data_IF_398603195136
#
_entry.id   IF_398603195136
#
_cell.length_a   1.000
_cell.length_b   1.000
_cell.length_c   1.000
_cell.angle_alpha   90.00
_cell.angle_beta   90.00
_cell.angle_gamma   90.00
#
_symmetry.space_group_name_H-M   'P 1'
#
loop_
_entity.id
_entity.type
_entity.pdbx_description
1 polymer ?
#
# COMPACT_ATOMS: atom_id res chain seq x y z
N UNK A 1 1.51 18.63 3.17
CA UNK A 1 0.60 18.00 3.02
C UNK A 1 -0.81 18.09 3.83
N UNK A 2 -1.71 18.24 3.69
CA UNK A 2 -2.79 18.26 4.45
C UNK A 2 -3.58 16.82 5.15
N UNK A 3 -4.31 17.36 5.79
CA UNK A 3 -4.27 15.77 6.31
C UNK A 3 -6.46 15.71 7.30
N UNK A 4 -6.78 14.90 6.71
CA UNK A 4 -7.99 14.16 7.45
C UNK A 4 -8.25 13.34 8.51
N UNK A 5 -8.36 13.31 9.34
CA UNK A 5 -8.69 11.93 10.83
C UNK A 5 -9.86 12.05 10.56
N UNK A 6 -9.87 10.38 11.22
CA UNK A 6 -11.34 9.75 11.41
C UNK A 6 -10.74 9.08 12.73
N UNK A 7 -11.38 9.62 13.63
CA UNK A 7 -10.94 9.39 15.57
C UNK A 7 -11.99 8.51 15.91
N UNK A 8 -11.19 6.80 16.87
CA UNK A 8 -12.06 6.04 17.28
C UNK A 8 -13.25 5.60 16.55
N UNK A 9 -13.30 5.38 15.37
CA UNK A 9 -14.50 4.46 14.96
C UNK A 9 -14.44 3.05 16.09
N UNK A 10 -15.65 2.68 16.39
CA UNK A 10 -15.68 2.06 17.62
C UNK A 10 -16.31 0.76 16.71
N UNK A 11 -16.08 -0.62 17.00
CA UNK A 11 -16.96 -1.65 16.61
C UNK A 11 -16.35 -2.82 17.61
N UNK A 12 -17.30 -3.91 17.65
CA UNK A 12 -17.70 -4.62 17.94
C UNK A 12 -17.26 -6.40 16.65
N UNK A 13 -15.78 -6.53 17.27
CA UNK A 13 -15.46 -7.48 16.39
C UNK A 13 -15.00 -8.69 17.02
N UNK A 14 -14.38 -10.15 16.44
CA UNK A 14 -14.44 -11.16 16.94
C UNK A 14 -12.99 -11.61 16.43
N UNK A 15 -11.89 -10.84 16.77
CA UNK A 15 -10.66 -11.11 16.10
C UNK A 15 -9.83 -11.20 17.35
N UNK A 16 -8.79 -12.23 17.09
CA UNK A 16 -7.80 -12.68 17.70
C UNK A 16 -7.77 -14.68 17.77
N UNK A 17 -6.34 -14.22 18.63
CA UNK A 17 -5.70 -15.48 18.51
C UNK A 17 -6.64 -16.83 19.38
N UNK A 18 -7.52 -16.28 20.61
CA UNK A 18 -7.83 -17.01 21.32
C UNK A 18 -9.48 -17.30 21.30
N UNK A 19 -9.75 -18.72 21.31
CA UNK A 19 -11.58 -19.00 20.73
C UNK A 19 -11.91 -18.27 21.44
N UNK A 20 -12.01 -17.96 22.68
CA UNK A 20 -12.69 -16.65 23.30
C UNK A 20 -13.12 -15.37 23.04
N UNK A 21 -12.27 -15.26 22.14
CA UNK A 21 -12.15 -13.73 21.54
C UNK A 21 -13.17 -13.61 20.31
N UNK A 22 -12.86 -14.88 19.78
CA UNK A 22 -13.30 -15.22 18.59
C UNK A 22 -15.24 -15.58 18.89
N UNK A 23 -15.20 -15.98 19.99
CA UNK A 23 -17.01 -16.70 20.40
C UNK A 23 -17.39 -14.94 21.32
N UNK A 24 -16.66 -14.52 22.15
CA UNK A 24 -17.75 -13.32 22.65
C UNK A 24 -17.60 -12.03 22.05
N UNK A 25 -16.58 -12.31 21.33
CA UNK A 25 -16.02 -10.62 20.84
C UNK A 25 -15.36 -9.57 21.43
N UNK A 26 -15.27 -8.77 21.08
CA UNK A 26 -14.64 -7.45 22.05
C UNK A 26 -15.13 -6.01 21.25
N UNK A 27 -14.76 -4.92 21.82
CA UNK A 27 -14.49 -3.68 21.37
C UNK A 27 -13.23 -3.73 20.88
N UNK A 28 -13.39 -2.31 19.73
CA UNK A 28 -11.57 -2.23 18.78
C UNK A 28 -12.49 -0.48 18.36
N UNK A 29 -11.67 0.14 18.79
CA UNK A 29 -11.27 1.40 18.53
C UNK A 29 -10.55 1.77 17.08
N UNK A 30 -10.69 2.19 15.83
CA UNK A 30 -9.81 2.52 15.08
C UNK A 30 -9.54 3.93 14.64
N UNK A 31 -8.49 4.44 14.25
CA UNK A 31 -8.04 5.94 14.18
C UNK A 31 -7.45 5.77 12.86
N UNK A 32 -7.99 6.70 11.85
CA UNK A 32 -7.04 7.14 10.55
C UNK A 32 -6.20 8.06 10.70
N UNK A 33 -5.33 8.94 10.11
CA UNK A 33 -5.12 10.07 9.53
C UNK A 33 -4.44 9.73 7.76
N UNK A 34 -5.03 10.49 7.49
CA UNK A 34 -5.38 10.28 5.82
C UNK A 34 -4.60 11.65 5.47
N UNK A 35 -3.15 11.67 4.70
CA UNK A 35 -2.42 12.91 4.31
C UNK A 35 -2.79 13.39 2.13
N UNK A 36 -3.69 14.04 2.45
CA UNK A 36 -3.78 14.56 1.17
C UNK A 36 -3.56 15.89 0.73
N UNK A 37 -4.27 16.47 -0.48
CA UNK A 37 -4.32 17.82 -0.91
C UNK A 37 -5.49 18.45 -0.81
N UNK A 38 -5.92 19.22 0.35
CA UNK A 38 -7.30 20.03 -0.03
C UNK A 38 -6.98 20.88 -0.31
N UNK A 39 -5.65 21.83 -0.89
CA UNK A 39 -6.36 23.15 -1.55
C UNK A 39 -7.34 23.34 -3.29
N UNK A 40 -7.36 22.01 -3.15
CA UNK A 40 -8.58 22.10 -4.45
C UNK A 40 -9.64 21.79 -4.57
N UNK A 41 -10.02 21.27 -3.34
CA UNK A 41 -11.32 21.28 -2.75
C UNK A 41 -12.45 21.98 -3.43
N UNK A 42 -12.49 22.88 -3.38
CA UNK A 42 -13.80 24.32 -3.82
C UNK A 42 -15.04 24.21 -3.35
N UNK A 43 -15.20 23.32 -2.40
CA UNK A 43 -16.54 22.66 -1.97
C UNK A 43 -16.74 21.78 -2.92
N UNK A 44 -16.15 20.85 -3.43
CA UNK A 44 -16.31 20.09 -4.44
C UNK A 44 -15.96 18.69 -3.50
N UNK A 45 -17.30 17.84 -3.12
CA UNK A 45 -16.67 16.64 -2.70
C UNK A 45 -15.86 15.31 -3.59
N UNK A 46 -16.18 15.74 -5.05
CA UNK A 46 -15.48 15.06 -6.02
C UNK A 46 -13.72 15.72 -5.92
N UNK A 47 -13.59 16.57 -5.74
CA UNK A 47 -11.90 16.78 -5.22
C UNK A 47 -11.19 16.81 -4.16
N UNK A 48 -12.08 16.09 -2.90
CA UNK A 48 -11.86 15.73 -2.00
C UNK A 48 -11.82 14.19 -1.30
N UNK A 49 -11.29 13.82 -0.47
CA UNK A 49 -11.00 12.41 -0.02
C UNK A 49 -12.98 12.44 0.63
N UNK A 50 -13.59 11.85 0.63
CA UNK A 50 -14.99 11.55 1.35
C UNK A 50 -14.86 10.28 2.27
N UNK A 51 -14.60 10.92 3.42
CA UNK A 51 -13.85 10.83 4.92
C UNK A 51 -15.22 9.83 5.29
N UNK A 52 -15.88 9.85 4.98
CA UNK A 52 -17.39 8.71 5.28
C UNK A 52 -17.17 7.11 4.28
N UNK A 53 -17.30 7.72 3.00
CA UNK A 53 -16.63 6.45 2.00
C UNK A 53 -15.64 5.48 2.77
N UNK A 54 -14.36 6.32 2.65
CA UNK A 54 -13.35 5.76 3.94
C UNK A 54 -13.65 5.15 5.52
N UNK A 55 -14.65 5.51 6.05
CA UNK A 55 -14.99 4.71 7.14
C UNK A 55 -16.07 3.71 6.32
N UNK A 56 -16.86 3.44 6.16
CA UNK A 56 -17.27 3.09 5.35
C UNK A 56 -16.82 1.66 4.40
N UNK A 57 -15.18 1.86 4.19
CA UNK A 57 -14.66 1.02 3.42
C UNK A 57 -14.02 0.03 4.53
N UNK A 58 -13.42 0.78 5.36
CA UNK A 58 -12.81 0.04 6.86
C UNK A 58 -14.02 -0.66 7.77
N UNK A 59 -15.15 -0.54 7.80
CA UNK A 59 -15.85 -0.80 8.08
C UNK A 59 -16.21 -2.31 7.62
N UNK A 60 -16.04 -2.24 6.13
CA UNK A 60 -16.88 -3.56 5.35
C UNK A 60 -15.57 -4.90 5.47
N UNK A 61 -13.99 -4.10 5.63
CA UNK A 61 -13.00 -4.45 6.01
C UNK A 61 -13.14 -5.64 6.99
N UNK A 62 -13.14 -4.84 8.42
CA UNK A 62 -13.30 -4.94 9.17
C UNK A 62 -14.28 -6.25 9.75
N UNK A 63 -15.68 -6.19 9.36
CA UNK A 63 -16.07 -7.31 9.01
C UNK A 63 -16.48 -8.71 7.86
N UNK A 64 -15.24 -8.87 7.14
CA UNK A 64 -15.12 -9.11 5.72
C UNK A 64 -15.05 -10.89 6.21
N UNK A 65 -14.13 -10.94 7.21
CA UNK A 65 -13.73 -12.20 8.35
C UNK A 65 -13.26 -12.11 9.32
N UNK A 66 -12.59 -13.48 10.43
CA UNK A 66 -12.34 -12.94 11.51
C UNK A 66 -10.69 -13.21 11.03
N UNK A 67 -9.75 -12.23 12.17
CA UNK A 67 -8.37 -11.94 12.05
C UNK A 67 -8.04 -12.69 13.38
N UNK A 68 -7.08 -13.84 13.50
CA UNK A 68 -6.21 -14.01 14.39
C UNK A 68 -5.25 -12.65 14.72
N UNK A 69 -4.81 -12.26 13.78
CA UNK A 69 -3.90 -10.48 14.28
C UNK A 69 -4.61 -9.54 13.92
N UNK A 70 -4.52 -8.38 14.81
CA UNK A 70 -5.19 -7.61 14.31
C UNK A 70 -3.88 -6.51 13.33
N UNK A 71 -2.53 -6.87 13.40
CA UNK A 71 -1.71 -6.69 12.46
C UNK A 71 -2.04 -6.80 10.91
N UNK A 72 -2.38 -7.73 10.67
CA UNK A 72 -3.10 -8.35 9.44
C UNK A 72 -4.45 -7.30 9.14
N UNK A 73 -5.18 -7.07 9.85
CA UNK A 73 -6.63 -6.01 9.79
C UNK A 73 -6.03 -4.89 9.55
N UNK A 74 -4.96 -4.57 9.95
CA UNK A 74 -4.33 -3.08 10.02
C UNK A 74 -3.69 -3.17 8.48
N UNK A 75 -2.81 -3.96 7.87
CA UNK A 75 -2.89 -3.85 6.62
C UNK A 75 -4.00 -4.60 5.54
N UNK A 76 -4.60 -5.16 5.80
CA UNK A 76 -5.62 -5.22 4.60
C UNK A 76 -6.18 -3.79 4.78
N UNK A 77 -6.99 -3.18 5.83
CA UNK A 77 -7.81 -2.25 5.74
C UNK A 77 -6.84 -0.89 4.92
N UNK A 78 -5.45 -0.76 5.63
CA UNK A 78 -4.53 0.16 5.12
C UNK A 78 -4.20 0.44 3.30
N UNK A 79 -4.06 -1.27 2.91
CA UNK A 79 -4.63 -1.83 1.41
C UNK A 79 -5.36 -1.11 0.66
N UNK A 80 -6.35 -1.37 1.40
CA UNK A 80 -7.94 -1.30 0.59
C UNK A 80 -8.54 0.00 0.66
N UNK A 81 -7.83 0.87 1.40
CA UNK A 81 -7.97 1.95 1.41
C UNK A 81 -6.90 3.25 0.56
N UNK A 82 -5.83 2.96 0.48
CA UNK A 82 -5.01 3.32 -0.57
C UNK A 82 -5.15 2.80 -2.03
N UNK A 83 -5.85 1.98 -1.91
CA UNK A 83 -6.36 1.48 -3.50
C UNK A 83 -7.60 1.91 -4.21
N UNK A 84 -8.36 2.30 -3.00
CA UNK A 84 -9.93 3.06 -3.05
C UNK A 84 -9.99 4.27 -3.22
N UNK A 85 -8.76 5.31 -2.79
CA UNK A 85 -9.05 6.26 -2.62
C UNK A 85 -7.69 6.98 -3.13
N UNK A 86 -7.63 7.52 -4.14
CA UNK A 86 -6.22 7.84 -4.92
C UNK A 86 -5.34 8.85 -4.55
N UNK A 87 -6.72 9.86 -3.90
CA UNK A 87 -6.35 11.11 -3.67
C UNK A 87 -5.28 10.98 -2.26
N UNK A 88 -5.69 9.67 -1.48
CA UNK A 88 -4.42 9.95 -0.53
C UNK A 88 -3.19 9.19 -0.84
N UNK A 89 -2.52 10.06 -0.22
CA UNK A 89 -0.70 9.61 -0.92
C UNK A 89 -0.20 8.68 0.33
N UNK A 90 -0.89 8.65 1.53
CA UNK A 90 -0.28 8.18 2.56
C UNK A 90 -1.50 8.04 4.28
N UNK A 91 -1.57 6.72 4.68
CA UNK A 91 -2.25 6.54 5.55
C UNK A 91 -1.78 6.13 6.76
N UNK A 92 -1.79 6.57 7.97
CA UNK A 92 -1.62 6.13 8.97
C UNK A 92 -2.82 5.51 9.89
N UNK A 93 -2.59 4.08 10.54
CA UNK A 93 -3.99 3.74 10.90
C UNK A 93 -3.33 3.15 12.33
N UNK A 94 -4.32 3.43 13.26
CA UNK A 94 -3.84 3.01 14.32
C UNK A 94 -5.30 2.01 14.81
N UNK A 95 -5.13 0.68 15.59
CA UNK A 95 -6.13 -0.28 15.96
C UNK A 95 -6.01 -0.64 17.27
N UNK A 96 -6.43 0.03 18.35
CA UNK A 96 -6.98 -0.17 19.58
C UNK A 96 -7.69 -1.36 19.82
N UNK A 97 -7.01 -2.41 21.35
CA UNK A 97 -7.95 -3.33 21.01
C UNK A 97 -8.10 -3.40 22.90
N UNK A 98 -9.37 -2.23 23.68
CA UNK A 98 -8.70 -2.20 25.18
C UNK A 98 -9.08 -3.74 26.23
N UNK A 99 -9.48 -4.88 25.74
CA UNK A 99 -9.78 -6.07 26.30
C UNK A 99 -8.79 -6.96 25.84
N UNK A 100 -7.83 -6.74 25.56
CA UNK A 100 -6.97 -7.39 25.29
C UNK A 100 -6.29 -8.76 26.07
N UNK A 101 -6.35 -9.84 26.08
CA UNK A 101 -6.42 -11.12 27.45
C UNK A 101 -4.48 -11.00 27.76
N UNK A 102 -4.08 -10.10 28.09
CA UNK A 102 -2.46 -10.13 28.51
C UNK A 102 -2.63 -10.69 30.26
N UNK A 103 -3.34 -10.21 30.84
CA UNK A 103 -3.78 -10.92 32.11
C UNK A 103 -2.99 -10.02 33.22
N UNK A 104 -3.26 -8.58 32.73
CA UNK A 104 -2.09 -7.90 33.27
C UNK A 104 -3.49 -6.47 33.06
N UNK A 105 -3.75 -5.58 34.40
CA UNK A 105 -4.18 -4.54 34.10
C UNK A 105 -3.46 -3.57 33.06
N UNK A 106 -4.18 -3.02 32.04
CA UNK A 106 -3.92 -2.09 30.90
C UNK A 106 -4.77 -1.47 30.43
N UNK A 107 -4.74 0.27 30.08
CA UNK A 107 -5.57 0.21 29.02
C UNK A 107 -5.99 0.17 27.42
N UNK A 108 -5.18 -0.43 27.03
CA UNK A 108 -5.66 -1.12 25.54
C UNK A 108 -3.87 -1.60 25.03
N UNK A 109 -3.85 -2.68 24.23
CA UNK A 109 -3.10 -2.84 23.45
C UNK A 109 -3.49 -2.48 21.84
N UNK A 110 -2.28 -1.89 21.39
CA UNK A 110 -2.51 -1.67 20.45
C UNK A 110 -1.51 -1.05 18.93
N UNK A 111 -1.97 -1.18 17.83
CA UNK A 111 -1.25 -1.70 16.88
C UNK A 111 -1.21 -0.25 15.68
N UNK A 112 0.09 0.19 15.39
CA UNK A 112 -0.14 1.52 14.62
C UNK A 112 0.66 1.74 13.64
N UNK A 113 0.44 1.45 12.18
CA UNK A 113 1.32 1.17 10.53
C UNK A 113 0.82 2.49 9.75
N UNK A 114 1.98 2.93 9.36
CA UNK A 114 1.64 3.99 7.92
C UNK A 114 2.14 3.01 6.94
N UNK A 115 0.95 3.60 5.72
CA UNK A 115 1.63 2.78 4.69
C UNK A 115 1.15 4.23 3.92
N UNK A 116 2.01 4.12 2.43
CA UNK A 116 1.99 4.83 1.52
C UNK A 116 2.44 4.40 0.06
N UNK A 117 1.66 5.24 -1.10
CA UNK A 117 2.82 4.85 -2.13
C UNK A 117 3.63 6.22 -2.53
N UNK A 118 4.95 4.63 -2.97
CA UNK A 118 5.89 4.79 -3.47
C UNK A 118 6.05 5.31 -4.46
N UNK A 119 6.99 6.15 -5.35
CA UNK A 119 7.13 6.01 -6.73
C UNK A 119 9.01 5.53 -6.60
N UNK A 120 9.20 4.84 -7.73
CA UNK A 120 10.64 3.81 -8.00
C UNK A 120 10.22 3.81 -9.64
N UNK A 121 11.94 3.93 -9.89
CA UNK A 121 12.85 3.93 -11.31
C UNK A 121 13.57 2.54 -11.13
N UNK A 122 12.95 2.17 -12.67
CA UNK A 122 13.46 0.79 -12.81
C UNK A 122 14.40 1.08 -14.11
N UNK A 123 15.59 1.24 -14.03
CA UNK A 123 16.54 0.80 -15.42
C UNK A 123 16.93 -0.34 -15.93
N UNK A 124 16.31 -0.78 -17.21
CA UNK A 124 16.54 -1.79 -18.03
C UNK A 124 17.34 -1.75 -18.76
N UNK A 125 18.27 -3.06 -19.05
CA UNK A 125 18.67 -3.08 -20.11
C UNK A 125 19.23 -4.47 -20.70
N UNK A 126 19.19 -4.45 -22.24
CA UNK A 126 19.34 -5.61 -22.75
C UNK A 126 20.35 -5.61 -24.13
N UNK A 127 21.18 -6.72 -24.05
CA UNK A 127 22.54 -6.38 -25.04
C UNK A 127 22.54 -7.94 -25.82
N UNK A 128 21.58 -8.80 -25.42
CA UNK A 128 21.46 -10.41 -26.38
C UNK A 128 20.06 -10.34 -26.34
N UNK A 129 20.45 -11.68 -27.72
CA UNK A 129 18.80 -11.70 -28.41
C UNK A 129 18.23 -10.94 -28.89
N UNK A 130 16.99 -11.17 -28.64
CA UNK A 130 15.74 -9.77 -29.13
C UNK A 130 16.02 -9.06 -27.76
N UNK A 131 16.93 -7.91 -28.08
CA UNK A 131 16.86 -6.83 -26.99
C UNK A 131 15.60 -6.37 -26.36
N UNK A 132 14.82 -5.56 -27.86
CA UNK A 132 13.42 -5.31 -27.48
C UNK A 132 12.68 -5.91 -26.54
N UNK A 133 12.28 -7.09 -27.09
CA UNK A 133 11.59 -8.20 -26.88
C UNK A 133 11.99 -8.30 -25.19
N UNK A 134 13.29 -8.53 -25.10
CA UNK A 134 13.60 -9.00 -23.46
C UNK A 134 13.01 -7.30 -23.01
N UNK A 135 13.55 -6.07 -23.08
CA UNK A 135 12.49 -4.90 -22.14
C UNK A 135 11.13 -4.89 -22.23
N UNK A 136 10.41 -5.35 -23.44
CA UNK A 136 8.92 -5.80 -23.24
C UNK A 136 9.00 -6.85 -22.37
N UNK A 137 8.72 -7.65 -22.42
CA UNK A 137 8.91 -8.61 -21.74
C UNK A 137 9.15 -8.32 -20.22
N UNK A 138 10.35 -7.47 -19.44
CA UNK A 138 10.38 -7.41 -18.50
C UNK A 138 9.54 -5.78 -17.73
N UNK A 139 9.36 -5.53 -18.60
CA UNK A 139 7.87 -4.50 -18.02
C UNK A 139 6.75 -4.87 -18.27
N UNK A 140 6.16 -5.94 -19.20
CA UNK A 140 5.11 -6.53 -18.21
C UNK A 140 5.61 -7.56 -17.09
N UNK A 141 6.31 -7.83 -16.88
CA UNK A 141 6.65 -8.85 -15.49
C UNK A 141 6.53 -7.66 -14.45
N UNK A 142 7.40 -6.53 -14.63
CA UNK A 142 6.72 -5.53 -13.31
C UNK A 142 5.09 -5.10 -13.56
N UNK A 143 4.77 -4.94 -14.52
CA UNK A 143 3.14 -4.75 -14.54
C UNK A 143 2.55 -5.66 -13.94
N UNK A 144 2.75 -6.95 -13.44
CA UNK A 144 1.99 -8.32 -13.06
C UNK A 144 2.34 -7.92 -10.77
N UNK A 145 3.14 -7.59 -10.84
CA UNK A 145 3.76 -7.01 -9.17
C UNK A 145 2.69 -6.59 -8.36
N UNK A 146 1.84 -7.47 -7.45
CA UNK A 146 1.10 -6.84 -6.48
C UNK A 146 0.88 -5.44 -6.10
N UNK A 147 -0.32 -4.60 -6.17
CA UNK A 147 -0.29 -3.23 -6.02
C UNK A 147 0.99 -2.28 -6.51
N UNK A 148 1.05 -2.78 -7.40
CA UNK A 148 2.04 -1.65 -8.82
C UNK A 148 1.24 -1.07 -9.99
N UNK A 149 1.76 -0.43 -10.42
CA UNK A 149 1.50 0.48 -11.54
C UNK A 149 2.42 1.08 -12.26
N UNK A 150 2.59 0.80 -13.75
CA UNK A 150 3.50 1.40 -14.31
C UNK A 150 2.85 2.99 -14.32
N UNK A 151 4.16 3.84 -14.31
CA UNK A 151 3.21 5.33 -14.49
C UNK A 151 4.07 5.96 -15.70
N UNK A 152 4.98 5.67 -15.95
CA UNK A 152 6.45 6.21 -16.83
C UNK A 152 6.76 5.50 -17.81
N UNK A 153 7.31 5.91 -18.61
CA UNK A 153 7.98 4.90 -19.74
C UNK A 153 9.18 5.70 -20.56
N UNK A 154 10.16 5.65 -20.22
CA UNK A 154 10.97 6.04 -21.29
C UNK A 154 11.04 5.68 -22.97
N UNK A 155 11.67 6.89 -23.46
CA UNK A 155 12.17 5.97 -25.21
C UNK A 155 13.57 5.17 -24.78
N UNK A 156 13.49 3.95 -25.75
CA UNK A 156 14.50 3.13 -25.65
C UNK A 156 15.81 3.91 -26.12
N UNK A 157 17.23 3.53 -25.91
CA UNK A 157 18.10 4.05 -26.22
C UNK A 157 19.19 3.10 -26.47
N UNK A 158 20.21 3.03 -27.66
CA UNK A 158 21.06 2.37 -27.84
C UNK A 158 22.22 2.77 -27.56
N UNK A 159 23.28 2.55 -26.43
CA UNK A 159 24.79 2.09 -26.23
C UNK A 159 25.70 1.18 -25.77
N UNK A 160 26.91 1.97 -26.85
CA UNK A 160 28.26 1.20 -26.52
C UNK A 160 28.06 0.59 -25.27
N UNK A 161 28.57 -0.64 -25.37
CA UNK A 161 29.08 -1.12 -23.44
C UNK A 161 29.95 -0.56 -22.96
N UNK A 162 30.32 -0.25 -21.75
CA UNK A 162 30.97 0.18 -20.88
C UNK A 162 31.75 -1.41 -20.57
N UNK A 163 33.19 -0.78 -20.43
CA UNK A 163 34.46 -1.63 -20.23
C UNK A 163 34.43 -2.86 -21.13
N UNK A 164 34.07 -4.07 -20.78
CA UNK A 164 34.25 -5.04 -21.64
C UNK A 164 33.77 -4.88 -23.06
N UNK A 165 34.38 -4.49 -24.08
CA UNK A 165 34.16 -3.93 -25.41
C UNK A 165 33.60 -4.98 -26.48
N UNK A 166 34.00 -6.06 -26.07
CA UNK A 166 33.71 -7.08 -27.39
C UNK A 166 32.16 -7.89 -26.58
N UNK A 167 31.29 -7.18 -26.95
CA UNK A 167 30.22 -7.60 -26.92
C UNK A 167 28.87 -6.29 -27.58
N UNK A 168 28.07 -6.88 -28.09
CA UNK A 168 27.07 -6.25 -28.44
C UNK A 168 26.66 -4.78 -27.72
N UNK A 169 25.71 -3.81 -28.38
CA UNK A 169 25.30 -2.53 -27.78
C UNK A 169 24.22 -3.05 -26.91
N UNK A 170 24.12 -2.05 -26.17
CA UNK A 170 22.93 -2.12 -25.01
C UNK A 170 21.66 -1.32 -25.54
N UNK A 171 20.61 -2.28 -25.74
CA UNK A 171 19.07 -0.96 -25.54
C UNK A 171 18.84 -1.15 -24.07
N UNK A 172 18.31 0.01 -23.51
CA UNK A 172 18.50 0.70 -22.12
C UNK A 172 16.85 1.43 -22.26
N UNK A 173 16.36 0.91 -21.17
CA UNK A 173 15.22 2.09 -21.07
C UNK A 173 14.51 2.16 -19.42
N UNK A 174 14.15 3.00 -19.29
CA UNK A 174 13.83 3.44 -17.60
C UNK A 174 12.44 3.20 -17.56
N UNK A 175 11.39 2.76 -16.53
CA UNK A 175 10.42 2.71 -16.34
C UNK A 175 10.06 3.30 -14.94
N UNK A 176 9.12 4.49 -14.76
CA UNK A 176 8.59 4.98 -13.05
C UNK A 176 7.65 4.26 -12.88
N UNK A 177 7.44 3.37 -11.76
CA UNK A 177 6.37 2.71 -11.42
C UNK A 177 5.89 3.52 -9.78
N UNK A 178 4.28 3.18 -9.32
CA UNK A 178 3.67 4.04 -8.47
C UNK A 178 3.35 2.61 -7.92
N UNK A 179 3.73 2.43 -6.42
CA UNK A 179 3.95 1.15 -5.58
C UNK A 179 2.91 1.01 -3.97
N UNK A 180 2.49 0.34 -3.54
CA UNK A 180 2.09 -0.28 -2.07
C UNK A 180 3.91 -0.87 -1.71
N UNK A 181 4.39 -1.21 -2.02
CA UNK A 181 5.48 -2.12 -1.62
C UNK A 181 7.22 -0.98 -1.47
N UNK A 182 7.95 -0.93 -0.36
CA UNK A 182 8.81 -0.61 -0.68
C UNK A 182 9.82 -1.37 -1.45
N UNK A 183 10.76 0.23 -1.56
CA UNK A 183 11.83 -0.60 -2.85
C UNK A 183 12.94 -1.41 -2.76
N UNK A 184 12.77 -2.02 -1.27
CA UNK A 184 13.56 -3.18 -1.04
C UNK A 184 12.52 -4.38 -1.24
N UNK A 185 11.26 -4.04 -1.18
CA UNK A 185 10.20 -5.38 -1.45
C UNK A 185 9.87 -5.87 -2.90
N UNK A 186 9.96 -4.52 -3.62
CA UNK A 186 10.08 -4.24 -5.30
C UNK A 186 11.49 -5.02 -5.87
N UNK A 187 12.84 -4.57 -5.01
CA UNK A 187 13.70 -5.34 -5.43
C UNK A 187 13.80 -6.90 -5.57
N UNK A 188 12.73 -7.43 -4.59
CA UNK A 188 12.66 -8.45 -3.89
C UNK A 188 11.63 -9.46 -5.12
N UNK A 189 10.73 -8.53 -5.77
CA UNK A 189 9.73 -9.53 -6.47
C UNK A 189 10.25 -9.20 -8.06
N UNK A 190 11.85 -8.46 -8.43
CA UNK A 190 12.25 -8.35 -9.46
C UNK A 190 12.75 -9.62 -9.77
#
# INVERSE_FOLDING_TARGET
MDKIYIRDLEFIGYHGVFEEEKKLGQKFYLSLELSTDLREANDDITKTTHYGEVAETVKKIFFQKKYDLIETLAEDIAREVLLSFPLIKELKLEIKKPWAPVGLPLKDVAVEITRKWNEVYLSLGSNMGNKKENLEKAIKEVSKIKDTFIIKESKIIETEPFGYKEQDDFLNSCIGIKTLLTAREVLTEL
#
